data_IF_205898651283
#
_entry.id   IF_205898651283
#
_cell.length_a   1.000
_cell.length_b   1.000
_cell.length_c   1.000
_cell.angle_alpha   90.00
_cell.angle_beta   90.00
_cell.angle_gamma   90.00
#
_symmetry.space_group_name_H-M   'P 1'
#
loop_
_entity.id
_entity.type
_entity.pdbx_description
1 polymer ?
#
# COMPACT_ATOMS: atom_id res chain seq x y z
N UNK A 1 -28.42 31.39 -0.06
CA UNK A 1 -27.44 31.18 -0.87
C UNK A 1 -26.48 29.67 -1.41
N UNK A 2 -26.76 29.41 -2.61
CA UNK A 2 -26.11 28.12 -3.01
C UNK A 2 -24.75 27.51 -2.89
N UNK A 3 -24.29 26.70 -2.33
CA UNK A 3 -22.66 26.11 -2.01
C UNK A 3 -23.08 25.13 -3.38
N UNK A 4 -22.40 25.79 -4.33
CA UNK A 4 -21.94 25.24 -5.41
C UNK A 4 -20.56 23.98 -5.33
N UNK A 5 -21.35 22.95 -5.51
CA UNK A 5 -20.68 21.77 -5.78
C UNK A 5 -19.38 22.21 -6.98
N UNK A 6 -18.09 22.02 -6.05
CA UNK A 6 -17.09 22.43 -7.36
C UNK A 6 -15.85 21.49 -6.31
N UNK A 7 -15.79 20.21 -7.16
CA UNK A 7 -15.14 19.22 -7.74
C UNK A 7 -14.99 18.12 -6.09
N UNK A 8 -15.45 17.13 -6.43
CA UNK A 8 -14.82 15.78 -5.69
C UNK A 8 -13.34 15.68 -5.71
N UNK A 9 -12.39 16.51 -5.21
CA UNK A 9 -10.96 16.03 -4.66
C UNK A 9 -11.15 15.27 -3.47
N UNK A 10 -10.44 13.90 -3.99
CA UNK A 10 -10.06 12.93 -3.11
C UNK A 10 -9.84 13.37 -1.38
N UNK A 11 -11.38 12.91 -0.62
CA UNK A 11 -10.72 13.29 0.73
C UNK A 11 -9.57 13.56 0.78
N UNK A 12 -8.31 14.81 1.53
CA UNK A 12 -7.18 15.21 1.65
C UNK A 12 -6.77 13.65 2.92
N UNK A 13 -7.63 13.37 3.37
CA UNK A 13 -7.37 12.41 4.43
C UNK A 13 -7.14 10.80 3.82
N UNK A 14 -7.68 10.82 2.49
CA UNK A 14 -7.43 9.15 1.74
C UNK A 14 -6.06 9.49 1.40
N UNK A 15 -5.59 10.66 0.93
CA UNK A 15 -4.30 10.89 -0.28
C UNK A 15 -3.05 10.82 0.92
N UNK A 16 -3.21 11.20 2.30
CA UNK A 16 -2.48 11.37 3.45
C UNK A 16 -2.42 10.05 4.14
N UNK A 17 -3.53 8.98 4.11
CA UNK A 17 -3.72 7.67 4.47
C UNK A 17 -2.84 6.64 3.58
N UNK A 18 -2.61 7.19 1.84
CA UNK A 18 -2.25 6.50 1.25
C UNK A 18 -0.65 6.82 1.21
N UNK A 19 -0.65 8.20 1.50
CA UNK A 19 1.17 8.57 1.70
C UNK A 19 1.80 8.15 2.77
N UNK A 20 1.14 7.63 4.18
CA UNK A 20 1.70 7.22 5.07
C UNK A 20 1.78 5.82 4.79
N UNK A 21 0.74 4.92 3.64
CA UNK A 21 0.72 3.74 3.91
C UNK A 21 1.99 3.46 2.95
N UNK A 22 2.54 4.28 1.89
CA UNK A 22 3.76 4.04 0.64
C UNK A 22 4.93 4.30 1.67
N UNK A 23 4.79 5.72 2.81
CA UNK A 23 5.87 5.75 3.55
C UNK A 23 6.58 4.38 4.46
N UNK A 24 5.31 3.68 5.19
CA UNK A 24 5.64 2.65 5.63
C UNK A 24 6.31 1.07 5.00
N UNK A 25 5.61 1.26 3.44
CA UNK A 25 6.14 0.45 2.52
C UNK A 25 7.70 0.38 2.10
N UNK A 26 8.22 1.95 2.14
CA UNK A 26 8.95 2.00 1.61
C UNK A 26 10.35 1.57 2.61
N UNK A 27 10.06 2.11 4.09
CA UNK A 27 10.62 1.49 5.55
C UNK A 27 10.58 0.41 4.77
N UNK A 28 9.67 -0.23 5.77
CA UNK A 28 10.05 -1.59 5.60
C UNK A 28 10.89 -2.52 4.90
N UNK A 29 10.82 -2.18 3.34
CA UNK A 29 11.35 -2.24 2.49
C UNK A 29 13.36 -1.98 2.69
N UNK A 30 13.17 -0.66 2.75
CA UNK A 30 14.65 -0.02 3.65
C UNK A 30 15.26 -1.05 4.36
N UNK A 31 14.39 -1.42 5.50
CA UNK A 31 14.90 -2.33 6.63
C UNK A 31 15.20 -3.56 6.60
N UNK A 32 14.10 -4.19 5.42
CA UNK A 32 14.71 -5.36 5.41
C UNK A 32 16.26 -5.63 3.96
N UNK A 33 16.20 -4.55 3.21
CA UNK A 33 17.31 -4.21 2.72
C UNK A 33 18.44 -4.11 3.76
N UNK A 34 18.41 -3.37 4.77
CA UNK A 34 19.74 -3.21 5.73
C UNK A 34 20.13 -4.77 6.36
N UNK A 35 18.97 -5.49 6.51
CA UNK A 35 19.21 -7.36 7.21
C UNK A 35 19.58 -7.95 5.59
N UNK A 36 20.01 -7.61 4.58
CA UNK A 36 20.85 -8.23 3.12
C UNK A 36 19.75 -9.06 2.75
N UNK A 37 17.77 -8.66 2.86
CA UNK A 37 17.06 -9.40 2.27
C UNK A 37 16.52 -8.32 1.40
N UNK A 38 16.10 -8.70 0.01
CA UNK A 38 14.95 -7.69 -0.48
C UNK A 38 16.10 -6.94 -1.58
N UNK A 39 17.38 -7.46 -2.02
CA UNK A 39 18.15 -6.80 -2.42
C UNK A 39 17.90 -6.92 -4.15
N UNK A 40 17.72 -8.16 -4.76
CA UNK A 40 16.78 -8.65 -6.04
C UNK A 40 15.79 -7.93 -6.54
N UNK A 41 16.12 -7.66 -7.52
CA UNK A 41 14.23 -7.41 -8.34
C UNK A 41 13.62 -7.99 -7.75
N UNK A 42 13.72 -9.72 -7.62
CA UNK A 42 12.36 -10.63 -7.50
C UNK A 42 12.41 -10.95 -5.85
N UNK A 43 13.31 -10.69 -5.16
CA UNK A 43 12.88 -10.41 -3.99
C UNK A 43 12.77 -9.38 -3.13
N UNK A 44 12.71 -8.33 -3.74
CA UNK A 44 11.90 -7.13 -3.72
C UNK A 44 10.41 -7.56 -3.90
N UNK A 45 9.76 -7.83 -4.78
CA UNK A 45 9.01 -8.38 -5.60
C UNK A 45 7.95 -9.04 -4.18
N UNK A 46 8.77 -10.14 -3.95
CA UNK A 46 8.19 -11.26 -2.91
C UNK A 46 8.39 -10.60 -2.04
N UNK A 47 8.90 -9.86 -0.86
CA UNK A 47 9.14 -9.12 -0.05
C UNK A 47 7.67 -7.97 0.18
N UNK A 48 7.41 -7.39 -1.12
CA UNK A 48 6.13 -6.72 -0.72
C UNK A 48 4.93 -6.76 -1.46
N UNK A 49 4.95 -8.25 -1.53
CA UNK A 49 3.43 -9.00 -1.77
C UNK A 49 3.66 -9.64 -0.24
N UNK A 50 4.49 -10.31 0.60
CA UNK A 50 4.57 -10.67 1.73
C UNK A 50 3.74 -9.57 2.86
N UNK A 51 4.60 -8.92 2.69
CA UNK A 51 4.50 -7.31 3.67
C UNK A 51 2.73 -6.77 3.45
N UNK A 52 2.47 -6.79 1.87
CA UNK A 52 1.37 -6.73 1.53
C UNK A 52 -0.12 -7.39 2.72
N UNK A 53 0.76 -8.72 2.20
CA UNK A 53 -0.57 -9.46 3.01
C UNK A 53 -0.44 -9.51 4.90
N UNK A 54 0.41 -9.32 5.21
CA UNK A 54 0.97 -9.39 6.60
C UNK A 54 -0.01 -7.48 6.81
N UNK A 55 0.29 -6.70 6.50
CA UNK A 55 0.06 -5.39 6.56
C UNK A 55 -2.13 -5.25 6.25
N UNK A 56 -2.40 -6.02 5.55
CA UNK A 56 -3.79 -6.00 5.98
C UNK A 56 -3.87 -7.16 6.55
N UNK A 57 -3.77 -8.34 7.15
CA UNK A 57 -4.17 -9.42 8.28
C UNK A 57 -3.86 -8.29 9.13
N UNK A 58 -3.01 -7.09 9.73
CA UNK A 58 -2.79 -6.97 10.55
C UNK A 58 -4.01 -5.61 10.71
N UNK A 59 -4.42 -5.52 9.96
CA UNK A 59 -5.44 -4.04 9.59
C UNK A 59 -5.42 -2.98 9.61
N UNK A 60 -4.02 -2.32 9.98
CA UNK A 60 -3.00 -1.32 10.26
C UNK A 60 -3.67 -0.22 9.11
N UNK A 61 -4.58 -0.59 8.56
CA UNK A 61 -4.88 1.05 7.68
C UNK A 61 -5.99 0.99 7.37
N UNK A 62 -6.73 1.95 7.50
CA UNK A 62 -8.33 2.76 7.42
C UNK A 62 -8.62 2.51 6.03
N UNK A 63 -9.89 1.68 5.97
CA UNK A 63 -10.86 0.77 5.28
C UNK A 63 -10.63 1.57 3.35
N UNK A 64 -10.11 2.84 3.23
CA UNK A 64 -9.93 3.70 2.44
C UNK A 64 -8.87 3.20 1.49
N UNK A 65 -7.18 2.40 2.38
CA UNK A 65 -6.31 1.88 1.63
C UNK A 65 -6.33 0.60 1.84
N UNK A 66 -7.43 -0.04 2.47
CA UNK A 66 -7.08 -1.28 2.90
C UNK A 66 -7.39 -1.92 1.42
N UNK A 67 -8.70 -0.99 0.87
CA UNK A 67 -9.12 -1.19 -0.94
C UNK A 67 -8.12 -1.24 -1.58
N UNK A 68 -7.12 -0.68 -1.90
CA UNK A 68 -6.40 -0.44 -2.57
C UNK A 68 -5.51 -1.60 -1.98
N UNK A 69 -5.21 -1.98 -1.32
CA UNK A 69 -3.65 -3.15 -0.52
C UNK A 69 -4.54 -4.14 -0.99
N UNK A 70 -5.88 -4.79 -0.79
CA UNK A 70 -6.67 -5.82 -1.69
C UNK A 70 -6.48 -5.82 -2.99
N UNK A 71 -6.74 -4.55 -3.71
CA UNK A 71 -6.56 -4.77 -5.20
C UNK A 71 -5.18 -4.98 -5.52
N UNK A 72 -4.37 -4.62 -5.10
CA UNK A 72 -2.87 -4.93 -4.92
C UNK A 72 -2.58 -6.34 -5.07
N UNK A 73 -2.93 -6.74 -4.08
CA UNK A 73 -2.77 -7.96 -3.94
C UNK A 73 -3.46 -8.84 -4.78
N UNK A 74 -4.86 -8.74 -5.29
CA UNK A 74 -5.28 -9.56 -6.42
C UNK A 74 -4.71 -9.46 -7.82
N UNK A 75 -3.97 -8.41 -8.14
CA UNK A 75 -3.36 -7.95 -9.30
C UNK A 75 -1.96 -8.85 -9.21
N UNK A 76 -1.14 -8.78 -8.02
CA UNK A 76 -0.37 -9.88 -7.79
C UNK A 76 -0.37 -11.40 -7.92
N UNK A 77 -1.35 -11.35 -7.70
CA UNK A 77 -2.11 -13.21 -7.67
C UNK A 77 -2.58 -13.40 -8.49
N UNK A 78 -3.38 -12.66 -9.59
CA UNK A 78 -3.50 -12.78 -10.86
C UNK A 78 -2.42 -13.07 -11.77
N UNK A 79 -1.10 -12.37 -11.74
CA UNK A 79 0.25 -12.61 -12.34
C UNK A 79 1.05 -14.22 -12.35
N UNK A 80 0.37 -14.53 -11.33
CA UNK A 80 1.24 -15.39 -10.96
C UNK A 80 0.28 -17.20 -11.67
N UNK A 81 -0.70 -17.03 -12.43
CA UNK A 81 -1.19 -17.61 -13.07
C UNK A 81 -0.91 -18.37 -14.12
#
# INVERSE_FOLDING_TARGET
>A
MNKTNLTALPPEESLADLAHFAWCALMALRLAQQDGQALLPLTIHTFLVRWLADAQKQRRFPRSVATDIDSLLRLCQRRWI
#
